data_IF_217441352147
#
_entry.id   IF_217441352147
#
_cell.length_a   1.000
_cell.length_b   1.000
_cell.length_c   1.000
_cell.angle_alpha   90.00
_cell.angle_beta   90.00
_cell.angle_gamma   90.00
#
_symmetry.space_group_name_H-M   'P 1'
#
loop_
_entity.id
_entity.type
_entity.pdbx_description
1 polymer ?
#
# COMPACT_ATOMS: atom_id res chain seq x y z
N UNK A 1 3.26 12.34 6.14
CA UNK A 1 1.85 12.31 6.24
C UNK A 1 1.10 10.87 6.37
N UNK A 2 1.58 9.73 5.38
CA UNK A 2 1.03 8.51 5.25
C UNK A 2 0.81 8.16 6.99
N UNK A 3 2.37 7.90 7.51
CA UNK A 3 2.29 7.40 9.03
C UNK A 3 2.52 8.23 10.13
N UNK A 4 2.06 9.50 10.13
CA UNK A 4 1.70 10.02 10.93
C UNK A 4 0.16 10.33 11.54
N UNK A 5 0.53 10.65 13.53
CA UNK A 5 -0.29 10.16 14.16
C UNK A 5 -1.62 10.79 13.91
N UNK A 6 -1.19 12.25 13.69
CA UNK A 6 -2.02 13.27 13.70
C UNK A 6 -3.37 13.21 12.81
N UNK A 7 -2.57 12.86 11.56
CA UNK A 7 -3.52 12.72 10.44
C UNK A 7 -4.24 10.86 10.68
N UNK A 8 -3.56 10.06 10.63
CA UNK A 8 -4.27 8.69 10.86
C UNK A 8 -4.53 8.13 11.98
N UNK A 9 -4.42 8.88 13.43
CA UNK A 9 -4.68 7.93 14.22
C UNK A 9 -3.21 7.10 15.33
N UNK A 10 -3.47 6.89 16.33
CA UNK A 10 -2.19 6.25 16.71
C UNK A 10 -1.95 4.84 16.34
N UNK A 11 -3.14 4.14 15.66
CA UNK A 11 -2.73 2.78 14.66
C UNK A 11 -2.61 3.22 13.49
N UNK A 12 -1.79 4.66 13.15
CA UNK A 12 -1.33 3.96 11.87
C UNK A 12 -0.07 3.62 11.49
N UNK A 13 0.37 2.60 12.26
CA UNK A 13 1.85 1.94 11.48
C UNK A 13 1.37 0.75 11.84
N UNK A 14 -0.28 0.10 11.91
CA UNK A 14 -0.51 -0.76 11.67
C UNK A 14 -1.01 -1.18 10.24
N UNK A 15 -1.05 -2.32 10.30
CA UNK A 15 -1.53 -2.49 8.45
C UNK A 15 -2.88 -3.08 8.78
N UNK A 16 -3.69 -2.37 8.78
CA UNK A 16 -5.28 -2.36 8.71
C UNK A 16 -6.50 -2.20 7.35
N UNK A 17 -6.18 -3.09 6.51
CA UNK A 17 -7.05 -2.69 5.54
C UNK A 17 -8.53 -2.53 5.48
N UNK A 18 -9.12 -2.86 6.36
CA UNK A 18 -10.61 -2.59 6.86
C UNK A 18 -10.53 -0.81 7.22
N UNK A 19 -9.73 0.13 7.40
CA UNK A 19 -9.77 1.12 7.37
C UNK A 19 -10.48 1.58 6.15
N UNK A 20 -9.97 1.38 4.65
CA UNK A 20 -10.30 1.35 3.70
C UNK A 20 -11.75 1.15 3.46
N UNK A 21 -13.04 0.84 4.14
CA UNK A 21 -14.17 0.15 4.06
C UNK A 21 -15.01 0.84 4.84
N UNK A 22 -16.23 0.82 4.78
CA UNK A 22 -17.12 1.53 5.60
C UNK A 22 -18.25 0.65 6.18
N UNK A 23 -19.09 0.80 6.75
CA UNK A 23 -19.84 -0.29 8.17
C UNK A 23 -20.59 -0.93 7.20
N UNK A 24 -20.98 -0.95 5.74
CA UNK A 24 -21.08 -2.47 5.11
C UNK A 24 -20.14 -3.38 4.70
N UNK A 25 -18.37 -2.99 4.57
CA UNK A 25 -17.91 -3.80 4.01
C UNK A 25 -17.27 -3.09 2.21
N UNK A 26 -18.27 -1.25 1.98
CA UNK A 26 -17.42 -1.61 0.69
C UNK A 26 -16.54 -0.56 0.77
N UNK A 27 -15.89 -0.28 -0.26
CA UNK A 27 -14.66 0.53 -0.38
C UNK A 27 -14.77 2.48 -0.21
N UNK A 28 -14.50 2.66 0.15
CA UNK A 28 -14.86 4.30 1.06
C UNK A 28 -12.71 5.08 0.28
N UNK A 29 -13.01 5.28 -0.57
CA UNK A 29 -11.56 5.99 -0.76
C UNK A 29 -11.65 7.17 -0.01
N UNK A 30 -10.19 7.86 0.53
CA UNK A 30 -10.14 8.55 0.89
C UNK A 30 -9.77 9.89 0.07
N UNK A 31 -9.90 11.15 0.84
CA UNK A 31 -9.54 11.99 0.25
C UNK A 31 -7.77 12.06 -0.46
N UNK A 32 -7.35 12.32 -1.91
CA UNK A 32 -6.33 12.35 -2.48
C UNK A 32 -5.59 13.25 -1.72
N UNK A 33 -5.31 14.76 -1.18
CA UNK A 33 -4.61 15.44 -0.50
C UNK A 33 -4.36 15.10 1.20
N UNK A 34 -5.55 14.27 1.81
CA UNK A 34 -4.85 13.24 2.73
C UNK A 34 -4.00 12.04 2.81
N UNK A 35 -4.31 11.24 1.61
CA UNK A 35 -3.94 10.59 1.22
C UNK A 35 -3.18 10.27 -0.07
N UNK A 36 -1.91 11.33 -0.34
CA UNK A 36 -1.18 11.49 -2.05
C UNK A 36 -0.52 10.70 -2.80
N UNK A 37 -0.68 9.34 -2.62
CA UNK A 37 0.17 8.62 -2.97
C UNK A 37 0.24 8.32 -5.05
N UNK A 38 -0.21 8.93 -5.57
CA UNK A 38 -0.67 9.93 -6.90
C UNK A 38 -0.72 10.84 -7.07
N UNK A 39 -0.49 11.71 -5.79
CA UNK A 39 -0.06 12.96 -5.85
C UNK A 39 -1.97 13.73 -6.06
N UNK A 40 -2.38 14.73 -5.71
CA UNK A 40 -3.92 15.30 -6.33
C UNK A 40 -4.23 16.63 -6.88
N UNK A 41 -4.64 17.04 -7.43
CA UNK A 41 -5.46 18.50 -8.53
C UNK A 41 -4.25 18.24 -10.12
N UNK A 42 -3.61 19.32 -10.37
CA UNK A 42 -3.35 19.70 -12.06
C UNK A 42 -2.26 18.06 -12.04
N UNK A 43 -1.09 17.94 -10.95
CA UNK A 43 -0.24 17.20 -11.53
C UNK A 43 -0.49 15.77 -10.86
N UNK A 44 -1.74 15.26 -10.86
CA UNK A 44 -1.77 13.83 -10.16
C UNK A 44 -1.09 12.99 -11.47
N UNK A 45 -0.65 11.95 -11.25
CA UNK A 45 0.09 11.28 -11.77
C UNK A 45 -1.17 10.24 -12.75
N UNK A 46 -0.63 10.51 -14.04
CA UNK A 46 -1.65 10.06 -15.16
C UNK A 46 -1.83 8.50 -15.16
N UNK A 47 -0.87 7.78 -14.84
CA UNK A 47 -0.86 6.08 -14.81
C UNK A 47 -1.49 5.40 -13.39
N UNK A 48 -2.27 6.43 -12.78
CA UNK A 48 -2.93 5.89 -11.34
C UNK A 48 -4.20 5.08 -12.05
N UNK A 49 -4.54 5.13 -12.66
CA UNK A 49 -5.60 3.76 -13.35
C UNK A 49 -5.32 3.39 -13.49
N UNK A 50 -4.63 2.67 -14.83
CA UNK A 50 -3.30 1.45 -14.93
C UNK A 50 -3.03 1.16 -13.87
N UNK A 51 -2.11 1.53 -13.16
CA UNK A 51 -1.98 1.16 -11.72
C UNK A 51 -2.51 0.23 -11.06
N UNK A 52 -3.72 0.27 -10.55
CA UNK A 52 -4.80 0.07 -9.35
C UNK A 52 -5.29 -1.01 -10.74
N UNK A 53 -5.29 -0.81 -11.72
CA UNK A 53 -5.91 -2.34 -12.66
C UNK A 53 -4.36 -3.44 -12.79
N UNK A 54 -3.53 -2.67 -13.08
CA UNK A 54 -2.28 -4.19 -12.67
C UNK A 54 -2.12 -4.31 -11.57
N UNK A 55 -1.87 -3.17 -10.48
CA UNK A 55 -1.69 -4.16 -9.00
C UNK A 55 -2.71 -5.06 -8.70
N UNK A 56 -4.04 -4.70 -9.14
CA UNK A 56 -4.95 -5.69 -8.45
C UNK A 56 -4.97 -7.04 -9.59
N UNK A 57 -5.01 -6.85 -10.50
CA UNK A 57 -4.73 -8.24 -11.78
C UNK A 57 -3.74 -9.03 -10.75
N UNK A 58 -2.41 -8.54 -10.95
CA UNK A 58 -1.07 -9.47 -10.20
C UNK A 58 -1.57 -9.62 -8.76
N UNK A 59 -2.14 -9.16 -7.63
CA UNK A 59 -2.35 -9.93 -6.49
C UNK A 59 -3.32 -10.53 -6.74
N UNK A 60 -4.33 -10.60 -7.51
CA UNK A 60 -5.96 -11.73 -7.40
C UNK A 60 -5.08 -13.29 -8.50
N UNK A 61 -3.98 -12.45 -9.04
CA UNK A 61 -3.29 -13.98 -10.17
C UNK A 61 -2.69 -14.28 -9.24
N UNK A 62 -1.73 -14.05 -8.06
CA UNK A 62 -0.44 -14.90 -7.30
C UNK A 62 -1.33 -15.08 -5.96
N UNK A 63 -2.84 -14.99 -5.48
CA UNK A 63 -3.11 -15.13 -4.42
C UNK A 63 -4.35 -16.32 -5.17
N UNK A 64 -4.66 -16.54 -6.30
CA UNK A 64 -5.54 -17.84 -6.66
C UNK A 64 -4.50 -18.84 -7.18
N UNK A 65 -3.59 -18.46 -7.07
CA UNK A 65 -2.17 -20.07 -7.55
C UNK A 65 -1.46 -19.69 -6.77
N UNK A 66 -1.30 -19.06 -5.60
CA UNK A 66 -0.35 -19.65 -4.54
C UNK A 66 -0.54 -19.25 -3.17
N UNK A 67 0.10 -19.86 -2.54
CA UNK A 67 -0.02 -19.52 -0.96
C UNK A 67 1.84 -18.85 -0.64
N UNK A 68 1.58 -17.47 -0.16
CA UNK A 68 2.76 -17.31 -0.03
C UNK A 68 3.23 -16.99 1.57
N UNK A 69 4.36 -17.31 2.04
CA UNK A 69 5.25 -17.80 3.23
C UNK A 69 6.18 -16.45 2.98
N UNK A 70 6.69 -16.09 4.42
CA UNK A 70 7.36 -15.01 4.09
C UNK A 70 9.00 -15.68 4.98
N UNK A 71 9.66 -16.48 4.33
CA UNK A 71 11.09 -16.82 4.43
C UNK A 71 11.85 -16.28 5.42
N UNK A 72 11.67 -15.03 5.87
CA UNK A 72 13.03 -14.35 6.69
C UNK A 72 12.13 -14.70 8.33
N UNK A 73 11.62 -15.65 8.57
CA UNK A 73 11.15 -15.70 10.01
C UNK A 73 10.42 -14.36 10.67
N UNK A 74 10.63 -14.67 12.39
CA UNK A 74 9.82 -13.02 12.53
C UNK A 74 10.36 -11.97 12.30
N UNK A 75 11.37 -11.84 11.30
CA UNK A 75 11.90 -10.58 11.07
C UNK A 75 11.79 -9.74 10.25
N UNK A 76 11.64 -8.36 10.47
CA UNK A 76 10.90 -7.39 9.26
C UNK A 76 12.33 -7.46 7.98
N UNK A 77 11.54 -7.05 7.20
CA UNK A 77 12.08 -6.79 5.86
C UNK A 77 13.23 -5.52 5.80
N UNK A 78 14.31 -5.48 5.15
CA UNK A 78 15.41 -3.91 5.57
C UNK A 78 14.23 -3.12 4.25
N UNK A 79 14.26 -2.20 4.43
CA UNK A 79 13.83 -1.13 3.14
C UNK A 79 15.06 -0.43 2.98
N UNK A 80 15.52 -0.09 1.75
CA UNK A 80 16.39 0.61 0.64
C UNK A 80 15.61 1.96 0.62
N UNK A 81 15.85 2.89 0.86
CA UNK A 81 15.90 4.58 0.73
C UNK A 81 16.54 5.05 -0.76
N UNK A 82 15.66 5.08 -1.71
CA UNK A 82 15.84 5.86 -2.73
C UNK A 82 15.65 6.59 -3.54
N UNK A 83 15.13 6.47 -4.86
CA UNK A 83 14.64 7.08 -5.47
C UNK A 83 12.96 6.64 -5.57
N UNK A 84 12.93 5.39 -5.33
CA UNK A 84 11.46 5.08 -4.70
C UNK A 84 12.28 3.84 -3.08
N UNK A 85 11.00 3.96 -2.15
CA UNK A 85 10.79 2.92 -1.22
C UNK A 85 10.88 1.39 -1.63
N UNK A 86 11.84 0.66 -1.38
CA UNK A 86 11.93 -0.45 -2.36
C UNK A 86 12.37 -1.58 -0.83
N UNK A 87 11.48 -2.96 -0.73
CA UNK A 87 12.68 -4.02 0.22
C UNK A 87 13.75 -4.39 -0.13
N UNK A 88 14.79 -4.04 0.72
CA UNK A 88 16.24 -4.82 0.05
C UNK A 88 16.41 -6.06 -0.37
N UNK A 89 16.59 -6.91 -1.30
CA UNK A 89 16.95 -8.31 -1.88
C UNK A 89 18.44 -8.69 -0.83
N UNK A 90 17.91 -9.52 -0.24
CA UNK A 90 18.92 -9.98 0.63
C UNK A 90 19.26 -11.34 -0.26
N UNK A 91 19.99 -11.48 -1.73
CA UNK A 91 20.00 -12.14 -2.71
C UNK A 91 21.58 -12.28 -1.92
N UNK A 92 21.49 -13.50 -1.19
CA UNK A 92 22.70 -14.30 -1.32
C UNK A 92 22.04 -15.87 -1.67
#
# INVERSE_FOLDING_TARGET
>A
MARMADVWGQDCEEFRPERWLDGGGVFRPESPFKYPIFHAGPRTCLGREMAYVQMKSIVACVFQRFTLGFVGGDGTPALVRAVTLRVACRCR
#
